data_IF_024519687081
#
_entry.id   IF_024519687081
#
_cell.length_a   1.000
_cell.length_b   1.000
_cell.length_c   1.000
_cell.angle_alpha   90.00
_cell.angle_beta   90.00
_cell.angle_gamma   90.00
#
_symmetry.space_group_name_H-M   'P 1'
#
loop_
_entity.id
_entity.type
_entity.pdbx_description
1 polymer ?
#
# COMPACT_ATOMS: atom_id res chain seq x y z
N UNK A 1 -39.54 7.77 -2.79
CA UNK A 1 -38.17 7.45 -2.45
C UNK A 1 -37.40 6.61 -2.23
N UNK A 2 -36.54 6.11 -2.98
CA UNK A 2 -35.67 4.79 -2.80
C UNK A 2 -34.86 4.84 -1.63
N UNK A 3 -35.36 4.26 -0.46
CA UNK A 3 -34.19 4.04 0.75
C UNK A 3 -33.29 3.02 0.27
N UNK A 4 -31.95 3.96 -0.03
CA UNK A 4 -30.62 3.08 -0.36
C UNK A 4 -30.23 2.16 1.12
N UNK A 5 -29.85 1.41 1.20
CA UNK A 5 -29.36 0.75 1.91
C UNK A 5 -27.83 0.87 2.74
N UNK A 6 -27.23 1.67 1.77
CA UNK A 6 -25.50 2.40 1.32
C UNK A 6 -24.95 3.26 2.96
N UNK A 7 -24.13 2.52 3.05
CA UNK A 7 -23.22 3.67 4.53
C UNK A 7 -23.13 4.97 3.95
N UNK A 8 -22.47 4.56 2.88
CA UNK A 8 -21.43 5.87 1.86
C UNK A 8 -22.66 6.73 0.96
N UNK A 9 -23.01 7.97 1.63
CA UNK A 9 -23.24 9.07 1.02
C UNK A 9 -22.57 10.24 0.27
N UNK A 10 -23.05 10.72 -0.61
CA UNK A 10 -22.74 12.01 -1.20
C UNK A 10 -23.22 13.00 -0.10
N UNK A 11 -21.99 14.10 -0.03
CA UNK A 11 -21.98 15.17 0.41
C UNK A 11 -23.17 15.99 -0.17
N UNK A 12 -23.15 16.09 -1.31
CA UNK A 12 -23.83 17.11 -2.56
C UNK A 12 -25.63 16.89 -2.47
N UNK A 13 -26.38 17.67 -1.81
CA UNK A 13 -27.59 17.31 -2.07
C UNK A 13 -28.36 16.81 -3.63
N UNK A 14 -29.19 15.53 -3.98
CA UNK A 14 -29.50 14.79 -3.35
C UNK A 14 -28.89 13.73 -2.65
N UNK A 15 -28.11 13.29 -1.51
CA UNK A 15 -27.50 12.49 -0.50
C UNK A 15 -27.75 10.89 -1.42
N UNK A 16 -27.18 11.16 -2.56
CA UNK A 16 -27.16 9.23 -3.29
C UNK A 16 -26.55 8.67 -2.98
N UNK A 17 -26.09 7.34 -2.61
CA UNK A 17 -24.98 6.60 -2.55
C UNK A 17 -23.85 6.68 -3.46
N UNK A 18 -23.06 6.86 -2.82
CA UNK A 18 -21.49 7.00 -3.24
C UNK A 18 -21.07 6.17 -4.03
N UNK A 19 -19.95 6.20 -5.33
CA UNK A 19 -19.49 5.04 -5.89
C UNK A 19 -18.33 4.61 -5.67
N UNK A 20 -17.54 3.41 -5.79
CA UNK A 20 -16.28 2.75 -5.19
C UNK A 20 -15.25 3.77 -5.94
N UNK A 21 -15.54 4.61 -6.84
CA UNK A 21 -14.55 5.70 -7.43
C UNK A 21 -14.20 6.60 -6.77
N UNK A 22 -15.71 7.17 -6.08
CA UNK A 22 -15.84 8.43 -5.32
C UNK A 22 -14.81 8.19 -4.20
N UNK A 23 -14.68 6.99 -3.17
CA UNK A 23 -14.42 6.55 -2.14
C UNK A 23 -12.54 6.78 -2.53
N UNK A 24 -12.18 6.36 -4.15
CA UNK A 24 -10.60 5.81 -4.24
C UNK A 24 -10.25 7.14 -4.39
N UNK A 25 -11.17 8.43 -4.84
CA UNK A 25 -10.50 9.31 -4.54
C UNK A 25 -10.26 10.39 -3.28
N UNK A 26 -11.75 10.06 -2.40
CA UNK A 26 -11.46 10.49 -1.42
C UNK A 26 -10.06 9.93 -0.57
N UNK A 27 -9.59 8.70 -0.60
CA UNK A 27 -8.73 8.36 -0.12
C UNK A 27 -7.55 8.42 -0.89
N UNK A 28 -7.26 8.75 -1.86
CA UNK A 28 -5.85 9.60 -2.69
C UNK A 28 -5.91 10.61 -1.91
N UNK A 29 -6.87 11.79 -2.08
CA UNK A 29 -6.51 13.03 -1.74
C UNK A 29 -6.36 13.13 -0.19
N UNK A 30 -6.59 12.04 0.84
CA UNK A 30 -6.21 11.57 1.93
C UNK A 30 -4.77 11.52 1.69
N UNK A 31 -4.06 10.90 1.38
CA UNK A 31 -2.77 10.14 0.75
C UNK A 31 -1.93 11.67 0.68
N UNK A 32 -2.07 12.34 -0.31
CA UNK A 32 -1.80 13.78 -1.22
C UNK A 32 -1.83 14.68 0.48
N UNK A 33 -2.52 14.55 1.07
CA UNK A 33 -2.36 15.57 2.18
C UNK A 33 -1.74 14.99 3.26
N UNK A 34 -1.68 13.73 3.40
CA UNK A 34 -0.58 13.51 4.43
C UNK A 34 0.89 13.31 4.09
N UNK A 35 1.26 13.80 2.65
CA UNK A 35 2.33 14.08 2.32
C UNK A 35 3.06 12.71 1.25
N UNK A 36 1.81 11.62 0.87
CA UNK A 36 2.39 10.33 0.53
C UNK A 36 2.13 10.69 -1.45
N UNK A 37 3.41 9.99 -1.85
CA UNK A 37 3.17 10.25 -3.37
C UNK A 37 2.30 9.53 -4.13
N UNK A 38 1.44 10.16 -4.81
CA UNK A 38 -0.03 9.45 -4.95
C UNK A 38 0.06 8.67 -6.54
N UNK A 39 1.39 9.47 -7.36
CA UNK A 39 1.66 8.71 -8.32
C UNK A 39 1.89 7.68 -8.25
N UNK A 40 2.81 7.33 -7.17
CA UNK A 40 3.28 5.61 -7.11
C UNK A 40 2.15 4.88 -6.19
N UNK A 41 1.54 5.86 -5.05
CA UNK A 41 0.73 4.93 -4.09
C UNK A 41 -0.70 5.20 -4.24
N UNK A 42 -1.69 4.18 -4.71
CA UNK A 42 -3.17 4.82 -5.06
C UNK A 42 -4.18 4.19 -3.74
N UNK A 43 -5.28 4.28 -4.09
CA UNK A 43 -6.19 3.87 -2.90
C UNK A 43 -6.12 2.32 -1.76
N UNK A 44 -5.85 1.82 -3.57
CA UNK A 44 -5.38 -0.04 -2.98
C UNK A 44 -4.38 0.33 -2.05
N UNK A 45 -3.23 0.95 -2.16
CA UNK A 45 -2.08 0.84 -1.53
C UNK A 45 -2.38 0.42 0.35
N UNK A 46 -3.20 1.48 0.18
CA UNK A 46 -3.60 1.30 2.04
C UNK A 46 -3.59 -0.52 2.77
N UNK A 47 -4.54 -0.93 1.78
CA UNK A 47 -4.64 -2.23 2.24
C UNK A 47 -3.39 -2.88 1.83
N UNK A 48 -2.37 -3.16 1.11
CA UNK A 48 -1.18 -3.89 0.96
C UNK A 48 -0.54 -3.46 2.38
N UNK A 49 -0.25 -2.02 2.76
CA UNK A 49 0.14 -1.66 4.07
C UNK A 49 -0.50 -2.14 5.03
N UNK A 50 -1.18 -1.77 5.36
CA UNK A 50 -1.96 -2.42 6.21
C UNK A 50 -2.15 -3.93 6.74
N UNK A 51 -2.20 -4.87 5.64
CA UNK A 51 -1.82 -6.12 5.50
C UNK A 51 -1.04 -6.45 6.05
N UNK A 52 0.23 -5.88 5.29
CA UNK A 52 1.42 -6.11 5.42
C UNK A 52 2.24 -5.72 7.34
N UNK A 53 1.30 -4.42 7.54
CA UNK A 53 1.87 -4.01 8.85
C UNK A 53 1.43 -5.26 9.72
N UNK A 54 -0.11 -5.71 9.97
CA UNK A 54 -0.55 -7.25 10.42
C UNK A 54 0.42 -7.97 10.61
N UNK A 55 1.16 -8.20 9.34
CA UNK A 55 2.27 -9.34 9.25
C UNK A 55 3.61 -8.83 9.90
N UNK A 56 3.87 -7.92 9.93
CA UNK A 56 5.12 -7.50 10.56
C UNK A 56 4.38 -7.61 12.23
N UNK A 57 3.74 -7.01 12.91
CA UNK A 57 3.03 -7.31 14.34
C UNK A 57 2.91 -8.87 14.59
N UNK A 58 3.19 -9.37 13.96
CA UNK A 58 3.15 -11.08 14.16
C UNK A 58 1.47 -11.35 13.64
N UNK A 59 0.81 -10.88 13.57
CA UNK A 59 -0.57 -11.22 13.49
C UNK A 59 -0.95 -12.90 12.58
N UNK A 60 -1.36 -13.74 12.78
CA UNK A 60 -1.64 -14.69 12.23
C UNK A 60 -2.03 -14.78 10.73
N UNK A 61 -1.30 -15.50 9.60
CA UNK A 61 -1.87 -15.19 8.27
C UNK A 61 -3.22 -15.40 7.90
N UNK A 62 -3.89 -16.69 8.65
CA UNK A 62 -5.25 -16.55 8.63
C UNK A 62 -6.45 -15.99 8.89
N UNK A 63 -5.66 -15.40 10.11
CA UNK A 63 -6.58 -14.03 10.41
C UNK A 63 -6.40 -12.65 9.65
N UNK A 64 -4.99 -12.35 9.49
CA UNK A 64 -5.11 -11.53 7.81
C UNK A 64 -5.92 -11.75 6.54
N UNK A 65 -5.90 -13.00 6.38
CA UNK A 65 -6.75 -13.16 5.29
C UNK A 65 -8.19 -12.97 5.32
N UNK A 66 -8.58 -13.75 6.97
CA UNK A 66 -10.28 -13.77 7.24
C UNK A 66 -10.39 -12.26 6.83
N UNK A 67 -9.44 -10.91 7.87
CA UNK A 67 -9.99 -9.75 8.11
C UNK A 67 -9.90 -9.09 6.47
N UNK A 68 -9.24 -9.76 5.74
CA UNK A 68 -9.14 -9.30 4.21
C UNK A 68 -10.08 -9.89 3.47
N UNK A 69 -10.66 -10.92 3.18
CA UNK A 69 -11.82 -11.61 2.55
C UNK A 69 -10.75 -11.91 1.62
N UNK A 70 -9.67 -12.79 1.55
CA UNK A 70 -9.00 -14.08 0.91
C UNK A 70 -9.15 -15.30 1.22
N UNK A 71 -9.05 -16.20 0.20
CA UNK A 71 -9.11 -17.48 0.42
C UNK A 71 -7.76 -18.05 0.66
N UNK A 72 -6.88 -17.27 -0.70
CA UNK A 72 -5.53 -17.35 -0.69
C UNK A 72 -4.30 -16.79 -0.26
N UNK A 73 -3.16 -17.63 0.10
CA UNK A 73 -2.42 -17.06 0.97
C UNK A 73 -1.09 -16.29 -0.27
N UNK A 74 -1.70 -16.91 -1.41
CA UNK A 74 -0.49 -16.42 -2.90
C UNK A 74 -1.65 -15.19 -3.16
N UNK A 75 -2.24 -15.18 -2.49
CA UNK A 75 -3.39 -13.45 -3.52
C UNK A 75 -2.49 -12.59 -2.58
N UNK A 76 -2.32 -12.90 -1.34
CA UNK A 76 -1.84 -11.83 0.20
C UNK A 76 0.00 -11.58 -0.56
N UNK A 77 0.14 -13.00 -0.77
CA UNK A 77 1.74 -12.54 -0.95
C UNK A 77 2.28 -12.12 -2.38
N UNK A 78 1.37 -12.26 -3.29
CA UNK A 78 2.03 -11.98 -4.77
C UNK A 78 1.29 -10.06 -4.45
N UNK A 79 0.19 -10.19 -4.29
CA UNK A 79 -0.62 -8.66 -4.84
C UNK A 79 -0.54 -7.66 -3.44
N UNK A 80 -0.38 -8.16 -1.87
CA UNK A 80 -0.63 -7.19 -1.35
C UNK A 80 0.93 -6.79 0.08
N UNK A 81 1.45 -8.05 -0.15
CA UNK A 81 2.89 -8.28 0.75
C UNK A 81 4.27 -6.96 0.29
N UNK A 82 3.75 -6.26 1.13
CA UNK A 82 5.13 -5.15 0.65
C UNK A 82 6.40 -4.82 2.07
N UNK A 83 6.53 -6.00 2.17
CA UNK A 83 8.21 -5.80 3.36
C UNK A 83 8.19 -4.92 3.97
N UNK A 84 8.13 -4.42 5.28
CA UNK A 84 8.22 -2.50 5.58
C UNK A 84 10.27 -3.26 6.21
N UNK A 85 10.74 -2.86 5.70
CA UNK A 85 12.00 -3.01 5.81
C UNK A 85 12.88 -2.16 6.25
N UNK A 86 13.08 -2.47 7.91
CA UNK A 86 13.88 -1.13 8.03
C UNK A 86 15.45 -1.59 7.85
N UNK A 87 16.67 -0.68 7.55
CA UNK A 87 17.45 -0.81 7.15
C UNK A 87 18.25 -1.01 7.95
N UNK A 88 18.92 -2.61 7.77
CA UNK A 88 19.96 -2.63 8.59
C UNK A 88 21.09 -2.09 8.44
N UNK A 89 22.04 -1.91 9.51
CA UNK A 89 23.46 -0.95 8.86
C UNK A 89 24.16 -1.56 7.71
N UNK A 90 24.19 -3.26 7.94
CA UNK A 90 24.83 -3.96 7.02
C UNK A 90 23.87 -3.92 5.57
N UNK A 91 22.91 -4.16 5.69
CA UNK A 91 22.43 -3.49 4.09
C UNK A 91 22.84 -2.32 3.32
N UNK A 92 22.94 -0.78 4.28
CA UNK A 92 23.24 0.35 3.59
C UNK A 92 24.81 -0.02 3.21
N UNK A 93 25.73 -0.57 3.82
CA UNK A 93 27.10 -0.87 3.85
C UNK A 93 27.64 -1.74 2.63
N UNK A 94 26.96 -2.74 2.54
CA UNK A 94 26.85 -3.51 1.15
C UNK A 94 26.08 -2.92 -0.11
N UNK A 95 25.29 -2.01 -0.09
CA UNK A 95 25.24 -1.07 -1.22
C UNK A 95 26.03 0.22 -1.31
N UNK A 96 26.68 0.41 -0.39
CA UNK A 96 27.85 1.24 -0.73
C UNK A 96 29.50 0.68 -1.30
N UNK A 97 29.73 0.01 -1.28
CA UNK A 97 30.81 -0.80 -1.83
C UNK A 97 30.98 -1.53 -2.94
N UNK A 98 31.07 -0.77 -3.98
CA UNK A 98 31.85 -1.60 -5.28
C UNK A 98 33.21 -0.73 -5.52
N UNK A 99 33.99 -0.45 -5.52
CA UNK A 99 35.29 -0.06 -5.65
C UNK A 99 36.05 -0.82 -6.76
N UNK A 100 35.87 -0.75 -8.08
CA UNK A 100 37.24 -1.26 -8.86
C UNK A 100 37.44 -0.64 -10.10
N UNK A 101 38.63 0.17 -9.62
CA UNK A 101 39.24 1.08 -10.54
C UNK A 101 39.86 0.49 -11.51
N UNK A 102 40.26 0.88 -12.96
CA UNK A 102 41.59 0.29 -13.65
C UNK A 102 40.87 0.84 -15.11
N UNK A 103 41.73 1.69 -15.90
CA UNK A 103 42.85 1.76 -15.60
C UNK A 103 43.20 3.02 -16.64
N UNK A 104 44.07 3.82 -16.82
CA UNK A 104 44.56 4.94 -17.18
C UNK A 104 45.11 4.82 -19.21
N UNK A 105 45.26 5.60 -19.50
CA UNK A 105 45.37 6.01 -20.96
C UNK A 105 46.94 5.47 -21.21
N UNK A 106 46.89 5.15 -23.04
CA UNK A 106 48.14 4.89 -23.64
C UNK A 106 47.15 4.10 -24.84
N UNK A 107 46.97 4.47 -26.17
CA UNK A 107 48.11 5.36 -27.29
C UNK A 107 47.62 6.16 -27.91
#
# INVERSE_FOLDING_TARGET
>A
MGKSSQLLLSLKKRHNPVSSSTIGRWIKSLLTDAGVNTSIFGAHSTRAASSSAAKKAGVPLIDIMKAAGWSRSSTFERFYYKPILSPQVGDILLSSEVPSNDDLGSS
#
